data_IF_130955789972
#
_entry.id   IF_130955789972
#
_cell.length_a   1.000
_cell.length_b   1.000
_cell.length_c   1.000
_cell.angle_alpha   90.00
_cell.angle_beta   90.00
_cell.angle_gamma   90.00
#
_symmetry.space_group_name_H-M   'P 1'
#
loop_
_entity.id
_entity.type
_entity.pdbx_description
1 polymer ?
#
# COMPACT_ATOMS: atom_id res chain seq x y z
N UNK A 1 -12.53 -17.25 -5.46
CA UNK A 1 -12.30 -15.76 -4.94
C UNK A 1 -10.63 -15.18 -5.94
N UNK A 2 -11.12 -14.71 -6.78
CA UNK A 2 -10.30 -13.57 -7.89
C UNK A 2 -9.31 -12.36 -6.65
N UNK A 3 -8.13 -12.53 -7.26
CA UNK A 3 -7.15 -10.95 -7.02
C UNK A 3 -7.91 -9.81 -7.69
N UNK A 4 -8.08 -8.73 -7.56
CA UNK A 4 -8.97 -7.83 -8.54
C UNK A 4 -7.42 -7.60 -9.34
N UNK A 5 -8.08 -7.24 -10.49
CA UNK A 5 -7.44 -6.82 -11.68
C UNK A 5 -6.91 -5.49 -11.66
N UNK A 6 -7.63 -4.25 -10.72
CA UNK A 6 -6.93 -2.95 -10.50
C UNK A 6 -7.51 -3.06 -9.42
N UNK A 7 -6.55 -2.74 -8.38
CA UNK A 7 -6.34 -2.36 -6.61
C UNK A 7 -7.37 -0.86 -7.02
N UNK A 8 -6.56 -0.02 -7.82
CA UNK A 8 -7.12 1.87 -7.85
C UNK A 8 -8.71 1.55 -8.05
N UNK A 9 -9.46 0.78 -8.78
CA UNK A 9 -10.56 0.15 -9.22
C UNK A 9 -11.47 -0.10 -8.33
N UNK A 10 -10.86 -1.15 -7.27
CA UNK A 10 -11.63 -1.86 -5.93
C UNK A 10 -11.56 -0.64 -5.22
N UNK A 11 -10.25 -0.08 -4.72
CA UNK A 11 -10.45 0.99 -3.59
C UNK A 11 -10.86 2.27 -4.09
N UNK A 12 -11.69 2.94 -5.18
CA UNK A 12 -11.50 4.10 -5.94
C UNK A 12 -12.77 4.51 -5.07
N UNK A 13 -14.13 3.95 -4.45
CA UNK A 13 -15.05 4.54 -3.75
C UNK A 13 -14.79 4.60 -2.15
N UNK A 14 -13.74 3.78 -1.88
CA UNK A 14 -13.22 3.99 -0.74
C UNK A 14 -12.38 5.25 -0.24
N UNK A 15 -11.10 5.43 -1.68
CA UNK A 15 -10.22 6.04 -1.36
C UNK A 15 -11.15 8.03 -1.25
N UNK A 16 -12.31 8.02 -2.31
CA UNK A 16 -13.35 8.70 -2.26
C UNK A 16 -14.24 9.31 -0.81
N UNK A 17 -15.05 8.44 -0.41
CA UNK A 17 -15.46 8.52 0.87
C UNK A 17 -14.63 8.78 1.96
N UNK A 18 -13.27 8.02 2.17
CA UNK A 18 -12.13 8.38 3.01
C UNK A 18 -11.71 9.76 3.03
N UNK A 19 -11.63 10.07 1.54
CA UNK A 19 -10.70 11.37 1.52
C UNK A 19 -12.09 12.60 1.82
N UNK A 20 -12.93 12.36 1.49
CA UNK A 20 -13.89 13.00 1.93
C UNK A 20 -14.68 13.28 3.91
N UNK A 21 -14.78 12.08 4.25
CA UNK A 21 -14.41 12.23 5.72
C UNK A 21 -12.64 13.05 6.70
N UNK A 22 -12.16 12.13 6.23
CA UNK A 22 -10.91 13.03 6.76
C UNK A 22 -11.01 14.72 6.43
N UNK A 23 -11.27 15.20 4.86
CA UNK A 23 -11.71 17.14 5.15
C UNK A 23 -12.84 17.26 5.99
N UNK A 24 -13.75 16.35 6.26
CA UNK A 24 -15.26 17.37 6.65
C UNK A 24 -15.49 16.72 7.69
N UNK A 25 -14.99 15.45 8.36
CA UNK A 25 -15.50 14.58 9.71
C UNK A 25 -16.51 14.29 9.06
N UNK A 26 -17.02 13.23 10.51
CA UNK A 26 -18.50 13.13 10.12
C UNK A 26 -19.54 13.18 11.28
N UNK A 27 -20.22 13.85 10.96
CA UNK A 27 -21.64 14.39 11.57
C UNK A 27 -22.53 13.39 12.21
N UNK A 28 -22.14 12.95 13.57
CA UNK A 28 -23.43 12.18 14.36
C UNK A 28 -24.16 13.47 15.29
N UNK A 29 -25.33 13.10 15.10
CA UNK A 29 -26.26 13.80 15.98
C UNK A 29 -26.35 15.10 16.37
N UNK A 30 -25.20 16.35 15.72
CA UNK A 30 -24.71 17.33 15.68
C UNK A 30 -23.51 17.70 16.55
N UNK A 31 -23.10 16.82 16.35
CA UNK A 31 -21.51 16.72 16.43
C UNK A 31 -20.38 16.14 15.26
N UNK A 32 -19.53 16.31 14.67
CA UNK A 32 -18.46 16.54 13.49
C UNK A 32 -17.40 15.69 14.78
N UNK A 33 -16.67 14.44 13.85
CA UNK A 33 -15.16 13.83 14.88
C UNK A 33 -14.89 13.84 13.53
N UNK A 34 -13.64 14.09 13.54
CA UNK A 34 -12.33 14.03 12.40
C UNK A 34 -11.92 12.26 12.39
N UNK A 35 -11.80 11.76 11.52
CA UNK A 35 -11.68 10.77 10.83
C UNK A 35 -10.32 10.17 10.60
N UNK A 36 -9.38 8.80 11.33
CA UNK A 36 -8.37 8.52 10.98
C UNK A 36 -8.27 7.09 11.15
N UNK A 37 -7.91 6.56 9.74
CA UNK A 37 -7.73 5.14 9.50
C UNK A 37 -6.46 4.25 9.87
N UNK A 38 -6.52 3.41 10.39
CA UNK A 38 -5.31 2.41 11.27
C UNK A 38 -6.19 1.28 9.78
N UNK A 39 -5.40 0.35 9.47
CA UNK A 39 -5.33 -0.82 8.81
C UNK A 39 -4.30 -1.93 9.38
N UNK A 40 -4.52 -3.11 9.62
CA UNK A 40 -4.10 -4.37 9.78
C UNK A 40 -4.38 -5.13 8.74
N UNK A 41 -3.75 -5.60 7.98
CA UNK A 41 -3.99 -6.32 6.85
C UNK A 41 -3.07 -7.66 6.99
N UNK A 42 -3.75 -8.48 6.16
CA UNK A 42 -2.99 -10.33 5.82
C UNK A 42 -2.09 -10.33 5.22
N UNK A 43 -1.06 -10.89 4.85
CA UNK A 43 0.25 -11.10 3.71
C UNK A 43 -0.65 -10.62 2.35
N UNK A 44 -1.03 -11.12 1.86
CA UNK A 44 -1.40 -10.63 0.41
C UNK A 44 -2.62 -9.84 -0.06
N UNK A 45 -3.14 -9.16 1.12
CA UNK A 45 -3.96 -7.66 1.12
C UNK A 45 -2.85 -6.61 1.33
N UNK A 46 -1.60 -6.81 2.24
CA UNK A 46 -0.60 -5.93 2.14
C UNK A 46 0.60 -5.78 0.57
N UNK A 47 0.54 -6.96 0.58
CA UNK A 47 0.98 -7.20 -0.84
C UNK A 47 0.46 -6.44 -2.09
N UNK A 48 -0.82 -6.63 -1.97
CA UNK A 48 -1.47 -5.88 -3.40
C UNK A 48 -1.61 -4.71 -3.20
N UNK A 49 -1.69 -3.85 -1.89
CA UNK A 49 -1.94 -2.90 -1.57
C UNK A 49 -0.62 -1.89 -1.89
N UNK A 50 0.63 -2.49 -1.08
CA UNK A 50 1.84 -1.80 -1.51
C UNK A 50 2.28 -2.14 -3.09
N UNK A 51 1.76 -2.98 -3.59
CA UNK A 51 1.86 -3.26 -5.04
C UNK A 51 3.32 -3.76 -5.06
N UNK A 52 3.81 -5.00 -4.31
CA UNK A 52 4.76 -5.55 -4.52
C UNK A 52 4.17 -7.20 -4.56
N UNK A 53 5.44 -8.09 -4.55
CA UNK A 53 4.88 -9.02 -4.68
C UNK A 53 4.71 -10.22 -3.66
N UNK A 54 4.19 -10.93 -3.49
CA UNK A 54 3.77 -12.28 -2.15
C UNK A 54 4.92 -12.74 -1.79
N UNK A 55 4.42 -13.27 -0.63
CA UNK A 55 6.12 -13.57 0.37
C UNK A 55 6.69 -14.51 -0.68
N UNK A 56 8.01 -14.66 -0.45
CA UNK A 56 9.10 -15.10 -1.33
C UNK A 56 9.07 -14.91 -2.58
N UNK A 57 8.35 -13.94 -3.19
CA UNK A 57 8.59 -13.60 -4.75
C UNK A 57 9.50 -12.20 -4.30
N UNK A 58 10.60 -12.13 -5.24
CA UNK A 58 11.84 -11.36 -5.72
C UNK A 58 11.75 -9.34 -5.42
N UNK A 59 10.20 -9.21 -5.57
CA UNK A 59 9.86 -7.67 -5.27
C UNK A 59 8.62 -8.09 -4.16
N UNK A 60 9.07 -8.52 -2.87
CA UNK A 60 8.27 -8.69 -1.67
C UNK A 60 8.97 -7.78 -0.94
N UNK A 61 10.03 -6.97 -0.65
CA UNK A 61 10.72 -6.54 0.38
C UNK A 61 9.22 -5.49 0.77
N UNK A 62 9.30 -4.96 2.51
CA UNK A 62 8.00 -3.89 2.62
C UNK A 62 8.39 -2.92 2.14
N UNK A 63 9.70 -2.48 2.90
CA UNK A 63 10.30 -1.10 3.19
C UNK A 63 11.84 -0.32 2.00
N UNK A 64 12.02 -1.46 1.59
CA UNK A 64 12.88 -1.20 0.78
C UNK A 64 13.00 -0.98 -0.60
N UNK A 65 13.42 -0.41 -1.60
CA UNK A 65 13.28 -0.84 -3.30
C UNK A 65 14.64 -1.72 -3.59
N UNK A 66 14.67 -3.03 -2.90
CA UNK A 66 15.68 -4.09 -3.50
C UNK A 66 14.90 -5.25 -4.07
N UNK A 67 15.51 -5.76 -4.97
CA UNK A 67 15.52 -7.19 -5.34
C UNK A 67 15.67 -8.33 -4.59
N UNK A 68 15.02 -9.15 -4.13
CA UNK A 68 15.47 -10.06 -3.32
C UNK A 68 16.17 -11.13 -4.16
N UNK A 69 17.46 -12.00 -3.46
CA UNK A 69 18.08 -12.96 -4.04
C UNK A 69 17.61 -14.45 -4.05
N UNK A 70 18.14 -15.64 -4.43
CA UNK A 70 17.44 -16.84 -4.06
C UNK A 70 19.40 -17.66 -3.55
N UNK A 71 18.45 -17.68 -2.40
CA UNK A 71 20.14 -18.35 -1.30
C UNK A 71 19.06 -19.27 -0.84
N UNK A 72 19.84 -20.68 -1.11
CA UNK A 72 19.25 -21.81 -0.24
C UNK A 72 17.91 -22.01 -0.11
N UNK A 73 17.01 -22.26 -1.50
CA UNK A 73 15.84 -22.23 -1.47
C UNK A 73 15.12 -21.01 -0.50
N UNK A 74 15.49 -19.87 -0.32
CA UNK A 74 14.57 -18.86 0.63
C UNK A 74 15.15 -17.72 -0.55
N UNK A 75 14.23 -16.48 -0.21
CA UNK A 75 14.46 -15.55 -0.68
C UNK A 75 15.07 -14.34 -0.21
N UNK A 76 16.05 -14.09 -0.04
CA UNK A 76 16.86 -13.29 0.80
C UNK A 76 16.42 -11.85 0.08
N UNK A 77 16.92 -10.59 1.50
CA UNK A 77 16.95 -8.89 0.61
C UNK A 77 17.99 -8.54 1.83
N UNK A 78 19.15 -8.61 1.09
CA UNK A 78 20.45 -7.53 1.42
C UNK A 78 20.54 -6.61 1.07
N UNK A 79 20.38 -5.93 2.43
CA UNK A 79 19.92 -4.23 2.69
C UNK A 79 21.30 -3.98 3.16
N UNK A 80 21.76 -2.74 2.52
CA UNK A 80 23.03 -1.67 2.73
C UNK A 80 22.71 -0.42 2.98
N UNK A 81 23.05 0.28 3.21
CA UNK A 81 23.05 1.75 3.15
C UNK A 81 23.05 2.25 2.04
N UNK A 82 23.34 2.02 0.83
CA UNK A 82 23.13 2.15 -0.61
C UNK A 82 21.47 1.48 -1.32
N UNK A 83 20.78 1.17 -0.61
CA UNK A 83 19.54 1.10 -0.71
C UNK A 83 18.07 1.72 -0.44
N UNK A 84 17.77 2.37 -1.38
CA UNK A 84 16.81 3.40 -0.72
C UNK A 84 15.10 2.98 -0.42
N UNK A 85 14.96 3.69 0.45
CA UNK A 85 13.80 3.35 1.29
C UNK A 85 12.42 3.46 0.41
N UNK A 86 11.11 2.55 0.58
CA UNK A 86 10.05 2.91 -0.32
C UNK A 86 9.56 4.22 0.41
N UNK A 87 8.53 5.41 -0.39
CA UNK A 87 8.72 6.04 0.12
C UNK A 87 7.18 6.23 -0.84
N UNK A 88 6.51 7.15 0.42
CA UNK A 88 4.81 7.32 -0.49
C UNK A 88 5.06 8.14 -1.41
N UNK A 89 6.33 9.19 -1.65
CA UNK A 89 6.47 9.78 -3.32
C UNK A 89 6.58 8.70 -3.85
N UNK A 90 7.62 8.14 -3.81
CA UNK A 90 8.10 6.95 -4.89
C UNK A 90 6.99 5.90 -5.15
N UNK A 91 5.78 5.57 -4.49
CA UNK A 91 4.38 4.64 -4.52
C UNK A 91 3.98 5.75 -5.56
N UNK A 92 3.36 6.76 -4.99
CA UNK A 92 2.32 7.63 -6.00
C UNK A 92 3.56 7.94 -7.60
N UNK A 93 4.48 7.92 -7.87
CA UNK A 93 5.05 8.66 -8.88
C UNK A 93 4.70 6.97 -9.64
N UNK A 94 4.98 5.89 -9.22
CA UNK A 94 4.32 4.66 -10.05
C UNK A 94 3.35 4.71 -9.97
N UNK A 95 2.07 5.42 -10.08
CA UNK A 95 0.84 5.67 -10.41
C UNK A 95 0.52 6.76 -10.57
N UNK A 96 1.30 7.35 -11.32
CA UNK A 96 0.88 8.72 -11.97
C UNK A 96 -0.19 9.02 -13.05
N UNK A 97 -1.29 8.05 -12.95
CA UNK A 97 -2.42 8.27 -13.57
C UNK A 97 -3.67 8.44 -12.18
N UNK A 98 -3.08 8.45 -11.27
CA UNK A 98 -4.37 8.52 -10.07
C UNK A 98 -3.68 9.66 -9.29
N UNK A 99 -4.36 10.32 -8.83
CA UNK A 99 -4.27 11.56 -7.65
C UNK A 99 -4.52 10.27 -6.59
N UNK A 100 -4.08 9.49 -6.04
CA UNK A 100 -4.47 8.61 -4.66
C UNK A 100 -3.60 8.67 -3.44
N UNK A 101 -4.29 8.89 -2.83
CA UNK A 101 -3.34 9.92 -1.49
C UNK A 101 -3.01 11.40 -1.32
#
# INVERSE_FOLDING_TARGET
KHKPTGVHKYLAQFIKDINHLQAHGLLIVKQTFSICIKSICDRPARALLKSIKGHGGYWACERWQIRGERVERRTEYPVDNSVAERTDESFRQNYRMLNII
#
